data_IF_633361823495
#
_entry.id   IF_633361823495
#
_cell.length_a   1.000
_cell.length_b   1.000
_cell.length_c   1.000
_cell.angle_alpha   90.00
_cell.angle_beta   90.00
_cell.angle_gamma   90.00
#
_symmetry.space_group_name_H-M   'P 1'
#
loop_
_entity.id
_entity.type
_entity.pdbx_description
1 polymer ?
#
# COMPACT_ATOMS: atom_id res chain seq x y z
N UNK A 1 15.67 -17.62 23.56
CA UNK A 1 15.98 -16.70 22.55
C UNK A 1 14.78 -16.83 21.44
N UNK A 2 14.78 -17.93 21.15
CA UNK A 2 13.54 -18.67 19.76
C UNK A 2 12.12 -17.90 19.77
N UNK A 3 11.45 -18.00 21.27
CA UNK A 3 10.34 -17.53 21.64
C UNK A 3 9.83 -15.85 21.48
N UNK A 4 10.84 -15.56 22.42
CA UNK A 4 11.05 -14.36 22.39
C UNK A 4 11.18 -13.57 20.96
N UNK A 5 11.77 -13.77 20.26
CA UNK A 5 12.05 -13.17 18.74
C UNK A 5 10.46 -13.75 18.00
N UNK A 6 10.32 -14.56 18.02
CA UNK A 6 9.06 -14.85 17.43
C UNK A 6 7.22 -14.44 17.75
N UNK A 7 7.97 -13.50 18.84
CA UNK A 7 7.08 -12.31 19.21
C UNK A 7 6.60 -11.20 18.19
N UNK A 8 8.11 -10.92 17.76
CA UNK A 8 8.12 -9.62 16.84
C UNK A 8 8.52 -9.78 15.25
N UNK A 9 9.19 -10.71 15.13
CA UNK A 9 10.03 -11.67 13.82
C UNK A 9 8.53 -12.37 13.08
N UNK A 10 8.21 -12.69 11.66
CA UNK A 10 8.11 -13.67 11.56
C UNK A 10 8.88 -15.14 11.06
N UNK A 11 8.14 -16.09 11.15
CA UNK A 11 9.19 -17.47 11.38
C UNK A 11 10.50 -17.42 10.41
N UNK A 12 10.21 -16.66 9.61
CA UNK A 12 11.57 -17.23 8.35
C UNK A 12 12.76 -15.74 8.61
N UNK A 13 12.15 -14.83 9.00
CA UNK A 13 13.38 -14.05 9.96
C UNK A 13 13.49 -14.15 11.08
N UNK A 14 13.02 -15.28 11.94
CA UNK A 14 13.76 -16.00 13.16
C UNK A 14 15.11 -16.75 12.39
N UNK A 15 14.11 -17.82 11.84
CA UNK A 15 15.36 -18.79 11.37
C UNK A 15 16.43 -18.33 10.37
N UNK A 16 16.13 -16.99 10.08
CA UNK A 16 17.26 -16.19 9.34
C UNK A 16 19.06 -16.02 10.05
N UNK A 17 17.60 -14.91 11.62
CA UNK A 17 18.40 -13.94 12.06
C UNK A 17 19.41 -15.35 13.04
N UNK A 18 18.49 -16.62 13.60
CA UNK A 18 19.06 -17.69 13.92
C UNK A 18 20.19 -18.29 13.53
N UNK A 19 20.16 -18.60 12.02
CA UNK A 19 20.95 -19.61 11.32
C UNK A 19 21.96 -18.98 10.64
N UNK A 20 21.67 -17.43 10.55
CA UNK A 20 22.93 -16.66 9.59
C UNK A 20 22.84 -16.27 8.65
N UNK A 21 21.77 -17.66 7.77
CA UNK A 21 22.03 -17.53 6.14
C UNK A 21 20.67 -16.73 6.08
N UNK A 22 20.55 -15.54 5.00
CA UNK A 22 19.53 -15.10 4.39
C UNK A 22 18.31 -15.54 3.96
N UNK A 23 17.39 -15.00 3.79
CA UNK A 23 16.12 -15.95 3.93
C UNK A 23 16.40 -16.24 2.21
N UNK A 24 16.13 -17.55 1.73
CA UNK A 24 16.09 -18.25 0.23
C UNK A 24 14.60 -17.74 -0.27
N UNK A 25 13.41 -17.44 0.19
CA UNK A 25 12.78 -17.33 -0.10
C UNK A 25 11.12 -15.96 0.84
N UNK A 26 10.86 -15.19 0.29
CA UNK A 26 10.51 -14.64 1.22
C UNK A 26 8.43 -14.62 0.78
N UNK A 27 7.76 -14.49 2.13
CA UNK A 27 6.18 -15.18 1.99
C UNK A 27 5.81 -13.68 2.13
N UNK A 28 4.09 -13.63 1.43
CA UNK A 28 3.38 -12.44 1.93
C UNK A 28 3.62 -11.86 3.29
N UNK A 29 3.99 -12.50 4.83
CA UNK A 29 3.67 -11.46 5.71
C UNK A 29 4.98 -11.06 5.72
N UNK A 30 5.77 -11.58 5.61
CA UNK A 30 7.23 -11.02 5.49
C UNK A 30 7.07 -9.94 4.67
N UNK A 31 6.97 -9.84 3.31
CA UNK A 31 6.87 -8.81 2.28
C UNK A 31 5.50 -7.49 3.07
N UNK A 32 4.63 -7.88 3.52
CA UNK A 32 3.81 -7.05 4.43
C UNK A 32 4.47 -6.26 5.03
N UNK A 33 5.51 -7.01 6.13
CA UNK A 33 5.91 -6.22 7.37
C UNK A 33 6.87 -5.30 6.49
N UNK A 34 8.14 -6.03 5.67
CA UNK A 34 9.06 -5.38 5.44
C UNK A 34 8.24 -3.65 4.45
N UNK A 35 7.70 -3.98 3.78
CA UNK A 35 6.63 -3.02 3.02
C UNK A 35 5.96 -1.89 4.17
N UNK A 36 5.37 -2.35 5.12
CA UNK A 36 5.35 -1.21 6.93
C UNK A 36 6.22 -0.83 6.85
N UNK A 37 7.21 -1.53 7.41
CA UNK A 37 8.56 -0.81 7.69
C UNK A 37 9.12 0.62 6.94
N UNK A 38 9.08 -0.13 5.94
CA UNK A 38 9.70 0.57 4.69
C UNK A 38 8.51 2.32 4.46
N UNK A 39 7.02 1.83 4.97
CA UNK A 39 6.31 3.23 4.68
C UNK A 39 6.29 3.83 6.02
N UNK A 40 7.04 3.90 6.88
CA UNK A 40 7.20 4.47 8.13
C UNK A 40 8.36 5.56 7.33
N UNK A 41 9.39 4.73 7.14
CA UNK A 41 10.87 5.35 7.28
C UNK A 41 12.06 4.70 6.24
N UNK A 42 12.36 5.18 5.02
CA UNK A 42 13.39 4.73 4.05
C UNK A 42 14.10 4.48 5.14
N UNK A 43 14.57 5.81 5.83
CA UNK A 43 16.13 5.42 6.37
C UNK A 43 16.14 4.33 7.65
N UNK A 44 15.17 4.26 7.91
CA UNK A 44 15.28 3.33 9.14
C UNK A 44 14.77 1.93 8.74
N UNK A 45 14.44 1.39 7.21
CA UNK A 45 14.14 0.23 6.23
C UNK A 45 15.54 0.00 6.25
N UNK A 46 16.42 1.09 5.43
CA UNK A 46 17.91 0.92 5.12
C UNK A 46 18.84 0.47 6.23
N UNK A 47 19.00 0.97 6.91
CA UNK A 47 19.05 1.03 8.42
C UNK A 47 19.30 -0.83 8.95
N UNK A 48 18.44 -0.99 8.80
CA UNK A 48 17.61 -2.23 9.31
C UNK A 48 18.24 -3.52 8.16
N UNK A 49 18.35 -3.03 7.11
CA UNK A 49 18.42 -4.04 6.26
C UNK A 49 20.34 -4.39 6.38
N UNK A 50 20.99 -3.20 7.01
CA UNK A 50 22.17 -3.89 6.79
C UNK A 50 22.47 -4.32 8.25
N UNK A 51 21.78 -4.49 9.42
CA UNK A 51 21.79 -4.94 10.32
C UNK A 51 20.92 -5.79 11.27
N UNK A 52 19.86 -6.70 9.97
CA UNK A 52 19.19 -7.53 10.29
C UNK A 52 18.60 -7.97 8.59
N UNK A 53 18.72 -9.25 8.78
CA UNK A 53 17.99 -9.74 7.43
C UNK A 53 16.76 -9.54 7.10
N UNK A 54 16.14 -8.35 6.18
CA UNK A 54 14.93 -8.20 5.86
C UNK A 54 15.36 -8.31 4.47
N UNK A 55 14.02 -8.16 3.58
CA UNK A 55 13.75 -8.20 1.70
C UNK A 55 14.63 -7.33 1.87
N UNK A 56 15.20 -7.58 0.27
CA UNK A 56 16.11 -5.74 -0.58
C UNK A 56 15.13 -4.99 -1.19
N UNK A 57 15.71 -3.89 -0.92
CA UNK A 57 14.31 -2.97 -2.03
C UNK A 57 14.29 -3.55 -3.42
N UNK A 58 15.25 -3.98 -4.26
CA UNK A 58 14.47 -4.69 -5.54
C UNK A 58 13.24 -5.48 -5.47
N UNK A 59 13.30 -6.72 -4.94
CA UNK A 59 12.28 -7.43 -4.16
C UNK A 59 11.37 -6.43 -3.62
N UNK A 60 11.18 -6.06 -2.47
CA UNK A 60 10.19 -4.86 -2.32
C UNK A 60 9.06 -4.53 -3.17
N UNK A 61 9.69 -3.81 -4.33
CA UNK A 61 9.46 -3.04 -5.69
C UNK A 61 8.98 -4.29 -6.31
N UNK A 62 9.48 -4.95 -6.54
CA UNK A 62 8.54 -6.04 -7.79
C UNK A 62 7.83 -6.20 -7.24
N UNK A 63 7.63 -6.49 -5.57
CA UNK A 63 6.10 -7.32 -4.88
C UNK A 63 5.25 -5.94 -4.91
N UNK A 64 5.89 -4.98 -4.80
CA UNK A 64 4.94 -3.54 -5.16
C UNK A 64 4.20 -3.13 -6.08
N UNK A 65 5.10 -3.45 -7.72
CA UNK A 65 4.78 -3.33 -8.64
C UNK A 65 3.66 -4.75 -9.35
N UNK A 66 3.31 -5.70 -8.32
CA UNK A 66 1.89 -6.10 -8.71
C UNK A 66 0.84 -5.75 -8.39
N UNK A 67 0.96 -4.80 -7.32
CA UNK A 67 -0.42 -3.95 -7.03
C UNK A 67 -0.30 -3.06 -7.92
N UNK A 68 -1.78 -3.44 -8.91
CA UNK A 68 -1.94 -2.32 -10.34
C UNK A 68 -3.20 -1.23 -9.49
N UNK A 69 -2.82 0.16 -9.94
CA UNK A 69 -3.38 1.21 -9.38
C UNK A 69 -3.69 2.14 -10.89
N UNK A 70 -4.92 1.93 -11.25
CA UNK A 70 -5.50 2.81 -12.86
C UNK A 70 -5.99 3.60 -12.35
N UNK A 71 -6.40 4.87 -13.54
CA UNK A 71 -7.31 5.94 -12.53
C UNK A 71 -8.49 5.24 -12.84
N UNK A 72 -9.34 5.57 -12.77
CA UNK A 72 -11.11 5.46 -12.00
C UNK A 72 -11.27 4.77 -10.97
N UNK A 73 -12.00 3.79 -10.48
CA UNK A 73 -12.25 3.10 -9.67
C UNK A 73 -11.29 2.12 -9.35
N UNK A 74 -10.58 2.53 -7.78
CA UNK A 74 -9.89 1.26 -7.41
C UNK A 74 -10.15 0.42 -6.60
N UNK A 75 -10.76 -0.68 -8.13
CA UNK A 75 -11.47 -2.21 -7.64
C UNK A 75 -10.45 -2.71 -6.30
N UNK A 76 -9.55 -2.51 -6.66
CA UNK A 76 -8.52 -3.42 -5.12
C UNK A 76 -8.46 -2.95 -3.93
N UNK A 77 -8.96 -1.91 -3.61
CA UNK A 77 -8.93 -1.20 -2.45
C UNK A 77 -10.64 -1.80 -2.27
N UNK A 78 -12.00 -1.45 -3.26
CA UNK A 78 -13.03 -1.71 -3.10
C UNK A 78 -13.51 -3.19 -2.85
N UNK A 79 -12.26 -4.27 -3.19
CA UNK A 79 -12.81 -5.29 -2.89
C UNK A 79 -12.34 -5.68 -2.04
N UNK A 80 -11.02 -5.23 -1.29
CA UNK A 80 -10.88 -5.31 0.22
C UNK A 80 -11.51 -4.88 1.28
N UNK A 81 -11.88 -3.61 0.97
CA UNK A 81 -13.28 -3.31 1.37
C UNK A 81 -14.39 -3.77 2.07
N UNK A 82 -14.71 -4.48 0.72
CA UNK A 82 -15.80 -5.72 0.85
C UNK A 82 -15.39 -6.92 1.90
N UNK A 83 -14.25 -7.49 1.77
CA UNK A 83 -13.91 -8.26 2.90
C UNK A 83 -13.81 -8.17 4.01
N UNK A 84 -13.75 -6.81 4.46
CA UNK A 84 -13.88 -5.86 5.82
C UNK A 84 -14.77 -5.78 6.36
N UNK A 85 -15.65 -5.38 5.27
CA UNK A 85 -16.96 -4.89 5.27
C UNK A 85 -17.93 -6.04 6.36
N UNK A 86 -17.36 -7.34 6.01
CA UNK A 86 -18.08 -8.81 5.92
C UNK A 86 -18.23 -8.55 7.68
N UNK A 87 -16.99 -8.25 8.62
CA UNK A 87 -17.05 -8.13 9.80
C UNK A 87 -17.36 -7.61 10.81
N UNK A 88 -17.61 -6.50 9.96
CA UNK A 88 -18.70 -4.83 10.47
C UNK A 88 -20.05 -5.05 10.40
N UNK A 89 -20.53 -4.26 11.61
CA UNK A 89 -21.90 -4.55 11.98
C UNK A 89 -22.57 -3.02 11.15
N UNK A 90 -23.55 -2.94 11.12
CA UNK A 90 -24.65 -2.11 10.14
C UNK A 90 -23.86 -1.11 10.43
N UNK A 91 -24.32 -0.20 11.69
CA UNK A 91 -23.58 1.15 12.09
C UNK A 91 -22.39 1.07 11.82
N UNK A 92 -21.22 0.24 11.92
CA UNK A 92 -19.82 0.26 11.38
C UNK A 92 -19.49 0.70 10.33
N UNK A 93 -20.53 0.41 9.10
CA UNK A 93 -21.04 0.35 7.93
C UNK A 93 -21.53 1.77 7.46
N UNK A 94 -21.87 2.72 8.07
CA UNK A 94 -21.98 3.84 7.48
C UNK A 94 -21.41 4.90 7.40
N UNK A 95 -20.83 5.35 5.80
CA UNK A 95 -19.96 5.69 5.33
C UNK A 95 -20.37 7.10 4.79
N UNK A 96 -19.51 7.91 4.53
CA UNK A 96 -19.46 8.97 4.33
C UNK A 96 -18.59 9.14 2.69
N UNK A 97 -19.16 9.66 1.78
CA UNK A 97 -17.74 10.17 0.47
C UNK A 97 -17.48 11.02 0.65
N UNK A 98 -16.52 11.68 0.81
CA UNK A 98 -15.96 12.86 0.56
C UNK A 98 -14.92 13.35 -0.81
N UNK A 99 -15.19 14.09 -1.62
CA UNK A 99 -13.95 13.97 -2.67
C UNK A 99 -13.48 15.65 -3.00
N UNK A 100 -12.27 15.93 -3.24
CA UNK A 100 -11.48 17.20 -3.43
C UNK A 100 -10.62 16.68 -4.59
N UNK A 101 -10.48 17.72 -5.16
CA UNK A 101 -8.96 17.94 -6.13
C UNK A 101 -7.79 18.45 -5.50
N UNK A 102 -6.75 17.85 -5.93
CA UNK A 102 -5.48 18.27 -5.46
C UNK A 102 -4.65 18.95 -6.89
N UNK A 103 -4.17 20.14 -6.86
CA UNK A 103 -2.99 20.40 -7.73
C UNK A 103 -1.89 19.87 -7.70
N UNK A 104 -1.08 19.15 -9.11
CA UNK A 104 0.12 19.10 -9.49
C UNK A 104 0.95 19.96 -10.40
N UNK A 105 2.35 19.22 -10.30
CA UNK A 105 3.59 20.08 -11.09
C UNK A 105 3.33 20.03 -12.51
N UNK A 106 2.36 19.73 -12.90
CA UNK A 106 2.05 19.39 -14.19
C UNK A 106 3.51 18.72 -15.23
N UNK A 107 4.07 17.95 -14.59
CA UNK A 107 5.67 17.15 -15.18
C UNK A 107 4.76 15.89 -16.49
N UNK A 108 5.69 15.44 -17.22
CA UNK A 108 4.89 14.62 -17.68
C UNK A 108 5.58 13.26 -17.34
N UNK A 109 5.68 12.16 -17.03
CA UNK A 109 6.10 11.00 -16.77
C UNK A 109 5.64 9.90 -17.34
N UNK A 110 7.35 9.08 -17.76
CA UNK A 110 7.33 7.44 -18.98
C UNK A 110 7.49 6.86 -18.07
N UNK A 111 6.16 5.85 -17.71
CA UNK A 111 5.92 4.52 -17.10
C UNK A 111 6.56 3.27 -18.23
N UNK A 112 7.36 3.27 -18.04
CA UNK A 112 8.13 2.29 -18.59
C UNK A 112 7.62 0.66 -18.84
N UNK A 113 6.81 0.06 -17.89
CA UNK A 113 6.07 -1.03 -17.53
C UNK A 113 5.01 -1.60 -18.60
N UNK A 114 4.70 0.13 -18.80
CA UNK A 114 3.29 0.16 -19.78
C UNK A 114 3.46 0.83 -20.68
N UNK A 115 4.83 1.18 -21.31
CA UNK A 115 4.98 2.17 -22.52
C UNK A 115 3.90 3.44 -22.43
N UNK A 116 3.68 3.59 -21.43
CA UNK A 116 2.40 4.53 -21.61
C UNK A 116 3.30 6.05 -20.63
N UNK A 117 2.97 7.35 -21.57
CA UNK A 117 3.34 8.61 -20.94
C UNK A 117 2.25 8.86 -20.49
N UNK A 118 2.22 9.74 -19.08
CA UNK A 118 1.40 10.21 -18.19
C UNK A 118 1.59 11.36 -17.82
N UNK A 119 0.78 12.39 -17.86
CA UNK A 119 0.19 13.66 -17.98
C UNK A 119 0.71 14.43 -19.41
N UNK A 120 0.94 15.93 -19.17
CA UNK A 120 1.12 16.55 -17.66
C UNK A 120 -0.37 16.55 -17.47
N UNK A 121 -0.41 16.25 -16.35
CA UNK A 121 -2.18 17.01 -15.43
C UNK A 121 -2.07 17.98 -14.73
N UNK A 122 -3.40 18.59 -14.36
CA UNK A 122 -3.03 20.19 -14.03
C UNK A 122 -4.10 19.70 -12.47
N UNK A 123 -4.31 18.86 -12.01
CA UNK A 123 -5.29 18.47 -11.02
C UNK A 123 -5.44 16.88 -11.02
N UNK A 124 -5.49 16.20 -10.12
CA UNK A 124 -6.28 14.92 -9.48
C UNK A 124 -7.73 15.46 -8.49
N UNK A 125 -8.28 14.14 -9.38
CA UNK A 125 -9.77 14.26 -8.25
C UNK A 125 -9.85 13.00 -7.72
N UNK A 126 -10.12 12.96 -5.61
CA UNK A 126 -9.76 11.96 -5.37
C UNK A 126 -11.10 11.82 -4.79
N UNK A 127 -11.54 10.46 -4.57
CA UNK A 127 -12.66 9.98 -3.78
C UNK A 127 -12.34 9.63 -2.38
N UNK A 128 -12.78 9.62 -1.54
CA UNK A 128 -12.94 8.69 0.27
C UNK A 128 -13.71 8.59 0.80
N UNK A 129 -13.74 7.20 1.22
CA UNK A 129 -15.06 6.63 1.50
C UNK A 129 -14.18 6.96 3.29
N UNK A 130 -14.98 7.40 4.10
CA UNK A 130 -14.85 7.74 5.49
C UNK A 130 -15.83 6.73 6.29
N UNK A 131 -15.53 6.01 7.35
CA UNK A 131 -16.45 5.76 8.36
C UNK A 131 -17.14 6.68 8.81
N UNK A 132 -18.38 7.08 9.23
CA UNK A 132 -19.22 7.85 9.96
C UNK A 132 -19.16 7.58 11.47
N UNK A 133 -19.56 6.64 12.08
CA UNK A 133 -19.57 5.82 13.36
C UNK A 133 -17.90 5.53 13.62
N UNK A 134 -17.50 4.63 12.75
CA UNK A 134 -15.96 3.92 12.67
C UNK A 134 -15.16 4.64 12.68
N UNK A 135 -13.22 5.00 12.73
CA UNK A 135 -12.92 5.71 12.64
C UNK A 135 -11.61 5.32 11.86
N UNK A 136 -12.63 4.97 10.08
CA UNK A 136 -11.71 4.40 9.22
C UNK A 136 -11.78 4.93 7.85
N UNK A 137 -10.85 4.83 6.85
CA UNK A 137 -11.18 5.61 5.82
C UNK A 137 -10.19 5.51 4.52
N UNK A 138 -10.38 5.44 2.89
CA UNK A 138 -10.04 4.72 2.66
C UNK A 138 -10.21 5.77 0.90
N UNK A 139 -9.31 5.39 0.16
CA UNK A 139 -8.94 6.07 -1.47
C UNK A 139 -9.82 4.72 -2.08
N UNK A 140 -10.97 5.46 -2.91
CA UNK A 140 -11.83 4.72 -3.51
C UNK A 140 -11.58 4.66 -5.16
N UNK A 141 -11.27 6.11 -5.47
CA UNK A 141 -11.70 6.58 -6.95
C UNK A 141 -10.28 7.85 -7.00
N UNK A 142 -10.01 7.57 -8.05
CA UNK A 142 -8.74 8.96 -8.31
C UNK A 142 -9.25 8.99 -10.28
N UNK A 143 -8.96 9.98 -10.48
CA UNK A 143 -8.97 10.72 -11.68
C UNK A 143 -8.03 11.84 -12.30
N UNK A 144 -7.59 12.13 -13.39
CA UNK A 144 -6.42 13.32 -13.71
C UNK A 144 -7.53 13.99 -14.76
N UNK A 145 -7.68 15.46 -14.17
CA UNK A 145 -8.04 16.47 -15.06
C UNK A 145 -10.03 16.60 -14.77
N UNK A 146 -10.98 15.60 -14.29
CA UNK A 146 -11.61 15.66 -14.54
C UNK A 146 -12.64 15.79 -13.40
N UNK A 147 -13.90 16.57 -13.33
CA UNK A 147 -14.65 17.26 -12.10
C UNK A 147 -15.52 16.16 -12.24
N UNK A 148 -15.95 16.35 -10.64
CA UNK A 148 -16.86 14.85 -10.30
C UNK A 148 -18.27 15.50 -10.71
N UNK A 149 -18.73 14.36 -11.63
CA UNK A 149 -20.18 13.79 -11.92
C UNK A 149 -20.84 13.06 -11.56
N UNK A 150 -22.25 12.99 -12.00
CA UNK A 150 -23.14 12.59 -11.06
C UNK A 150 -23.64 11.04 -11.75
N UNK A 151 -23.00 11.44 -13.17
CA UNK A 151 -22.93 10.11 -13.71
C UNK A 151 -22.17 9.35 -13.62
#
# INVERSE_FOLDING_TARGET
MYEICAKFFTKNQVDTLVNGKRANKWYNKDIASCIGLRSISPKCYKYMYYNICISALSTLRTWAAKIVLEPGIITSVVNLMKRKGETMTENEKLTVLSFDETYLSKTMSYKKKREQIWGPHKCVQVVMARGIISPWKQPIYYNFDEPMTKD
#
